data_IF_609215116775
#
_entry.id   IF_609215116775
#
_cell.length_a   1.000
_cell.length_b   1.000
_cell.length_c   1.000
_cell.angle_alpha   90.00
_cell.angle_beta   90.00
_cell.angle_gamma   90.00
#
_symmetry.space_group_name_H-M   'P 1'
#
loop_
_entity.id
_entity.type
_entity.pdbx_description
1 polymer ?
#
# COMPACT_ATOMS: atom_id res chain seq x y z
N UNK A 1 -3.46 -10.62 7.76
CA UNK A 1 -3.41 -9.74 9.15
C UNK A 1 -5.09 -9.31 8.88
N UNK A 2 -5.18 -8.06 8.67
CA UNK A 2 -6.79 -7.63 8.39
C UNK A 2 -8.03 -8.28 7.97
N UNK A 3 -7.44 -9.13 7.33
CA UNK A 3 -8.47 -9.97 7.26
C UNK A 3 -8.79 -10.88 8.12
N UNK A 4 -7.86 -11.38 8.20
CA UNK A 4 -8.25 -12.31 9.73
C UNK A 4 -8.70 -11.85 11.08
N UNK A 5 -8.47 -10.63 11.10
CA UNK A 5 -8.88 -9.76 12.29
C UNK A 5 -10.12 -9.11 11.94
N UNK A 6 -10.50 -8.64 10.95
CA UNK A 6 -11.72 -8.01 10.84
C UNK A 6 -12.99 -8.40 9.92
N UNK A 7 -12.13 -9.62 8.69
CA UNK A 7 -12.89 -9.63 7.45
C UNK A 7 -13.02 -8.24 6.69
N UNK A 8 -12.13 -8.76 5.29
CA UNK A 8 -12.58 -7.91 4.23
C UNK A 8 -13.88 -8.29 3.91
N UNK A 9 -14.95 -7.34 3.10
CA UNK A 9 -16.24 -7.79 2.29
C UNK A 9 -15.46 -7.10 1.11
N UNK A 10 -14.61 -5.85 0.91
CA UNK A 10 -14.45 -4.80 0.00
C UNK A 10 -13.20 -4.09 -0.19
N UNK A 11 -12.46 -3.88 -0.60
CA UNK A 11 -11.42 -2.39 -0.57
C UNK A 11 -10.74 -2.47 -2.09
N UNK A 12 -10.26 -0.93 -1.98
CA UNK A 12 -9.59 -0.37 -3.29
C UNK A 12 -7.79 -0.21 -2.52
N UNK A 13 -7.28 -0.21 -3.36
CA UNK A 13 -5.60 -0.05 -3.04
C UNK A 13 -5.35 0.91 -4.01
N UNK A 14 -4.59 2.14 -3.85
CA UNK A 14 -3.88 3.10 -4.38
C UNK A 14 -2.35 2.52 -4.07
N UNK A 15 -1.39 2.23 -4.89
CA UNK A 15 0.12 2.31 -4.46
C UNK A 15 0.78 3.63 -5.28
N UNK A 16 1.33 4.27 -4.57
CA UNK A 16 2.42 5.37 -4.80
C UNK A 16 3.85 4.97 -4.79
N UNK A 17 3.90 5.04 -6.41
CA UNK A 17 5.37 4.01 -6.18
C UNK A 17 6.43 5.12 -6.66
N UNK A 18 7.77 5.01 -5.89
CA UNK A 18 8.47 5.31 -7.20
C UNK A 18 8.88 5.07 -8.35
N UNK A 19 9.48 6.22 -8.75
CA UNK A 19 9.38 6.12 -10.92
C UNK A 19 10.73 4.61 -10.81
N UNK A 20 10.91 4.22 -11.69
CA UNK A 20 12.06 3.31 -12.31
C UNK A 20 12.82 3.82 -13.20
N UNK A 21 13.79 2.32 -13.89
CA UNK A 21 14.11 3.35 -15.37
C UNK A 21 13.42 2.91 -16.48
N UNK A 22 11.91 2.50 -16.56
CA UNK A 22 10.81 2.18 -17.25
C UNK A 22 10.39 3.82 -17.02
N UNK A 23 10.57 4.86 -16.41
CA UNK A 23 9.78 6.05 -16.47
C UNK A 23 10.89 7.04 -17.14
N UNK A 24 11.37 7.72 -17.98
CA UNK A 24 12.30 8.49 -19.10
C UNK A 24 12.30 9.56 -17.76
N UNK A 25 13.82 10.22 -18.17
CA UNK A 25 13.98 11.69 -18.00
C UNK A 25 13.30 12.50 -18.30
N UNK A 26 13.12 12.69 -19.92
CA UNK A 26 12.52 13.52 -20.61
C UNK A 26 11.25 12.82 -21.40
N UNK A 27 10.26 13.60 -21.83
CA UNK A 27 9.26 12.84 -22.33
C UNK A 27 9.78 12.40 -23.92
N UNK A 28 9.46 11.42 -23.92
CA UNK A 28 10.05 10.12 -25.00
C UNK A 28 9.24 9.63 -25.87
N UNK A 29 9.14 8.46 -27.00
CA UNK A 29 8.21 7.27 -27.36
C UNK A 29 8.16 6.43 -26.52
N UNK A 30 7.07 5.92 -25.79
CA UNK A 30 6.32 4.58 -25.50
C UNK A 30 5.28 4.21 -25.93
N UNK A 31 4.95 2.85 -25.40
CA UNK A 31 3.72 2.27 -25.93
C UNK A 31 2.93 2.57 -25.07
N UNK A 32 3.00 3.01 -24.03
CA UNK A 32 2.26 3.17 -22.78
C UNK A 32 2.36 5.23 -22.67
N UNK A 33 1.24 5.99 -23.50
CA UNK A 33 1.47 7.35 -23.36
C UNK A 33 2.21 8.30 -21.82
N UNK A 34 1.39 7.56 -20.94
CA UNK A 34 1.68 8.32 -19.83
C UNK A 34 2.77 7.88 -19.05
N UNK A 35 3.15 7.01 -19.40
CA UNK A 35 5.05 6.41 -19.43
C UNK A 35 5.77 6.70 -20.12
N UNK A 36 5.96 7.67 -20.85
CA UNK A 36 6.35 8.16 -21.70
C UNK A 36 6.63 9.63 -21.30
N UNK A 37 6.12 10.41 -20.21
CA UNK A 37 6.27 11.59 -19.64
C UNK A 37 7.49 11.68 -18.63
N UNK A 38 8.02 12.73 -18.82
CA UNK A 38 9.10 12.58 -18.02
C UNK A 38 8.89 12.67 -15.99
N UNK A 39 9.65 11.63 -15.93
CA UNK A 39 9.18 10.98 -14.41
C UNK A 39 9.51 11.85 -13.27
N UNK A 40 10.61 12.71 -12.74
CA UNK A 40 10.94 13.68 -11.98
C UNK A 40 10.05 14.60 -11.79
N UNK A 41 9.24 15.03 -12.74
CA UNK A 41 8.12 15.81 -13.09
C UNK A 41 6.38 15.36 -13.54
N UNK A 42 6.29 14.68 -12.88
CA UNK A 42 4.91 14.29 -13.47
C UNK A 42 4.60 12.79 -11.99
N UNK A 43 3.38 13.28 -11.87
CA UNK A 43 2.37 12.26 -11.72
C UNK A 43 1.98 11.36 -12.23
N UNK A 44 2.74 10.10 -12.62
CA UNK A 44 1.91 9.09 -13.74
C UNK A 44 0.89 7.87 -13.63
N UNK A 45 -0.27 8.07 -13.58
CA UNK A 45 -1.14 7.09 -13.43
C UNK A 45 -0.68 5.66 -14.05
N UNK A 46 -0.63 4.59 -13.39
CA UNK A 46 -0.65 3.43 -14.23
C UNK A 46 -1.50 1.97 -13.87
N UNK A 47 -1.62 1.43 -14.33
CA UNK A 47 -1.90 0.01 -14.03
C UNK A 47 -1.47 -0.71 -12.47
N UNK A 48 -1.85 -1.83 -11.98
CA UNK A 48 -1.28 -2.22 -11.37
C UNK A 48 -1.56 -3.70 -10.34
N UNK A 49 -0.64 -4.72 -10.78
CA UNK A 49 -1.09 -5.86 -10.82
C UNK A 49 -1.22 -6.90 -9.61
N UNK A 50 -0.89 -5.88 -8.49
CA UNK A 50 -1.27 -6.08 -6.96
C UNK A 50 -2.50 -6.69 -6.57
N UNK A 51 -3.79 -5.73 -6.81
CA UNK A 51 -5.00 -6.60 -6.85
C UNK A 51 -5.15 -7.74 -7.74
N UNK A 52 -5.02 -7.94 -8.41
CA UNK A 52 -4.98 -9.58 -9.00
C UNK A 52 -3.94 -10.54 -8.86
N UNK A 53 -2.60 -9.83 -7.65
CA UNK A 53 -1.80 -11.04 -7.80
C UNK A 53 -2.43 -11.50 -5.89
N UNK A 54 -3.42 -10.37 -5.43
CA UNK A 54 -3.75 -11.02 -3.67
C UNK A 54 -4.88 -12.00 -4.11
N UNK A 55 -5.89 -12.00 -5.04
CA UNK A 55 -6.40 -13.08 -5.12
C UNK A 55 -6.02 -14.50 -5.96
N UNK A 56 -4.46 -14.71 -5.97
CA UNK A 56 -4.26 -15.51 -6.52
C UNK A 56 -3.67 -16.21 -4.81
N UNK A 57 -3.06 -15.63 -4.33
CA UNK A 57 -2.52 -15.82 -3.14
C UNK A 57 -3.20 -15.81 -1.58
N UNK A 58 -4.72 -15.69 -1.53
CA UNK A 58 -5.51 -15.55 -1.08
C UNK A 58 -7.08 -15.36 -1.75
N UNK A 59 -7.48 -16.77 -2.10
CA UNK A 59 -8.21 -17.23 -2.61
C UNK A 59 -9.67 -16.64 -2.18
N UNK A 60 -9.91 -16.32 -0.90
CA UNK A 60 -11.14 -15.86 -0.31
C UNK A 60 -11.34 -14.15 -0.11
N UNK A 61 -10.09 -13.61 -1.22
CA UNK A 61 -10.21 -12.21 -1.48
C UNK A 61 -10.43 -11.63 -2.87
N UNK A 62 -10.45 -13.15 -3.69
CA UNK A 62 -10.54 -12.78 -5.13
C UNK A 62 -11.66 -12.13 -5.32
N UNK A 63 -11.76 -11.15 -6.26
CA UNK A 63 -12.79 -10.25 -6.27
C UNK A 63 -12.96 -9.17 -5.60
N UNK A 64 -12.51 -9.29 -4.47
CA UNK A 64 -12.95 -8.15 -3.43
C UNK A 64 -11.99 -6.97 -3.13
N UNK A 65 -10.64 -7.53 -3.91
CA UNK A 65 -9.90 -5.80 -4.01
C UNK A 65 -9.49 -5.57 -5.19
N UNK A 66 -9.80 -4.57 -6.04
CA UNK A 66 -9.21 -3.63 -6.72
C UNK A 66 -8.21 -2.55 -6.62
N UNK A 67 -7.44 -1.84 -7.21
CA UNK A 67 -6.79 -0.71 -7.16
C UNK A 67 -5.84 0.00 -8.54
N UNK A 68 -5.55 0.79 -8.22
CA UNK A 68 -4.21 1.72 -9.16
C UNK A 68 -3.10 1.58 -9.01
N UNK A 69 -2.98 2.28 -9.48
CA UNK A 69 -1.17 2.94 -9.40
C UNK A 69 -0.55 4.28 -9.75
N UNK A 70 -0.04 4.96 -9.03
CA UNK A 70 0.43 6.59 -9.51
C UNK A 70 2.38 6.39 -9.55
N UNK A 71 3.02 6.85 -10.55
CA UNK A 71 4.40 6.81 -10.17
C UNK A 71 4.47 8.07 -10.34
N UNK A 72 5.26 8.58 -8.80
CA UNK A 72 5.90 9.38 -8.08
C UNK A 72 7.41 10.64 -8.37
N UNK A 73 7.52 11.77 -8.36
CA UNK A 73 9.29 12.28 -8.52
C UNK A 73 9.83 11.77 -7.24
N UNK A 74 9.95 10.51 -6.78
CA UNK A 74 11.13 9.68 -5.92
C UNK A 74 11.43 9.01 -6.59
N UNK A 75 12.73 8.78 -5.70
CA UNK A 75 14.24 8.00 -6.35
C UNK A 75 13.83 6.20 -5.95
N UNK A 76 13.47 6.10 -5.19
CA UNK A 76 12.83 5.14 -3.74
C UNK A 76 12.20 5.19 -2.94
N UNK A 77 11.67 4.02 -2.20
CA UNK A 77 10.31 3.88 -1.69
C UNK A 77 9.29 4.32 -2.09
N UNK A 78 8.24 3.41 -1.84
CA UNK A 78 6.64 3.35 -2.30
C UNK A 78 5.85 3.72 -1.22
N UNK A 79 4.67 3.93 -0.77
CA UNK A 79 3.66 3.45 -0.42
C UNK A 79 2.69 2.95 -0.48
N UNK A 80 1.96 1.78 0.01
CA UNK A 80 0.45 1.73 -0.46
C UNK A 80 -0.57 2.40 0.55
N UNK A 81 -1.61 2.81 -0.31
CA UNK A 81 -2.67 3.37 0.37
C UNK A 81 -4.01 2.36 0.50
N UNK A 82 -4.00 1.72 1.56
CA UNK A 82 -5.43 0.09 1.56
C UNK A 82 -6.58 0.99 2.06
N UNK A 83 -7.44 0.99 1.32
CA UNK A 83 -9.43 1.08 1.81
C UNK A 83 -9.75 0.05 2.20
N UNK A 84 -10.04 -1.01 3.47
CA UNK A 84 -11.14 -1.29 3.24
C UNK A 84 -12.67 -1.30 3.78
N UNK A 85 -13.40 -1.95 3.58
CA UNK A 85 -14.66 -2.21 4.55
C UNK A 85 -14.63 -3.64 5.08
N UNK A 86 -14.42 -3.22 6.06
CA UNK A 86 -14.55 -4.34 7.14
C UNK A 86 -15.83 -5.05 7.17
N UNK A 87 -16.37 -6.06 7.78
CA UNK A 87 -17.06 -7.49 7.58
C UNK A 87 -18.44 -7.12 9.36
N UNK A 88 -17.01 -6.15 9.92
CA UNK A 88 -17.98 -6.36 11.67
C UNK A 88 -16.85 -4.49 12.30
N UNK A 89 -17.64 -4.13 12.69
CA UNK A 89 -17.33 -3.03 13.34
C UNK A 89 -16.11 -2.70 14.01
N UNK A 90 -14.97 -1.99 14.30
CA UNK A 90 -13.55 -1.84 14.33
C UNK A 90 -13.14 -0.57 14.68
N UNK A 91 -12.20 -0.63 15.71
CA UNK A 91 -11.38 1.06 15.87
C UNK A 91 -9.96 1.27 15.21
N UNK A 92 -9.30 2.38 15.50
CA UNK A 92 -7.79 2.50 14.86
C UNK A 92 -7.04 1.81 16.24
N UNK A 93 -7.56 1.69 17.04
CA UNK A 93 -6.91 0.86 18.30
C UNK A 93 -6.77 -0.37 18.21
N UNK A 94 -7.39 -1.27 17.60
CA UNK A 94 -7.32 -2.52 17.29
C UNK A 94 -7.09 -3.02 16.17
N UNK A 95 -6.99 -2.04 15.08
CA UNK A 95 -6.25 -2.49 13.75
C UNK A 95 -4.69 -2.13 14.37
N UNK A 96 -4.41 -1.15 14.97
CA UNK A 96 -2.77 -0.58 15.46
C UNK A 96 -2.35 -1.92 16.06
N UNK A 97 -3.35 -2.38 16.98
CA UNK A 97 -2.68 -3.32 17.86
C UNK A 97 -2.65 -5.01 17.25
N UNK A 98 -3.15 -5.05 16.27
CA UNK A 98 -2.84 -6.26 15.74
C UNK A 98 -2.00 -6.41 14.94
N UNK A 99 -1.54 -5.52 13.81
CA UNK A 99 -0.93 -4.65 13.08
C UNK A 99 0.79 -4.79 13.87
N UNK A 100 0.98 -4.05 14.80
CA UNK A 100 1.73 -4.20 16.18
C UNK A 100 2.36 -5.27 16.40
N UNK A 101 1.71 -6.55 16.61
CA UNK A 101 1.61 -7.80 17.18
C UNK A 101 1.70 -8.54 16.40
N UNK A 102 1.12 -8.68 14.85
CA UNK A 102 1.87 -9.15 13.78
C UNK A 102 3.34 -9.32 13.05
N UNK A 103 3.79 -7.63 13.53
CA UNK A 103 5.36 -7.41 13.47
C UNK A 103 6.23 -7.43 14.10
N UNK A 104 5.35 -7.75 15.71
CA UNK A 104 6.58 -8.63 16.68
C UNK A 104 6.71 -10.00 16.72
N UNK A 105 5.46 -10.75 15.78
CA UNK A 105 5.44 -12.34 16.37
C UNK A 105 5.68 -12.78 15.11
N UNK A 106 4.35 -13.21 13.93
CA UNK A 106 3.88 -13.99 13.11
C UNK A 106 4.62 -13.86 11.87
N UNK A 107 4.76 -12.47 11.62
CA UNK A 107 5.46 -12.10 10.24
C UNK A 107 7.24 -10.62 11.01
N UNK A 108 7.67 -11.56 11.77
CA UNK A 108 8.57 -10.69 12.60
C UNK A 108 10.20 -10.37 11.54
N UNK A 109 10.60 -9.83 10.91
CA UNK A 109 11.58 -9.49 9.88
C UNK A 109 11.14 -9.23 8.50
N UNK A 110 9.53 -9.50 8.40
CA UNK A 110 9.17 -8.86 7.54
C UNK A 110 7.81 -8.40 7.04
N UNK A 111 6.86 -8.00 8.31
CA UNK A 111 6.93 -6.49 8.76
C UNK A 111 7.38 -5.99 9.38
N UNK A 112 7.66 -4.58 9.20
CA UNK A 112 7.87 -3.53 10.20
C UNK A 112 6.68 -2.99 10.83
N UNK A 113 7.05 -2.27 11.94
CA UNK A 113 5.82 -1.02 12.52
C UNK A 113 6.34 0.35 13.05
N UNK A 114 5.94 1.29 12.72
CA UNK A 114 6.62 2.88 13.51
C UNK A 114 5.64 3.28 13.25
N UNK A 115 6.07 3.75 14.75
CA UNK A 115 4.72 5.01 15.56
C UNK A 115 5.55 6.74 15.31
N UNK A 116 7.22 6.27 14.73
CA UNK A 116 7.77 7.51 14.85
C UNK A 116 7.09 8.86 13.83
N UNK A 117 7.10 9.52 13.75
CA UNK A 117 6.75 11.04 12.58
C UNK A 117 8.15 10.53 11.30
N UNK A 118 7.75 9.30 10.67
CA UNK A 118 9.12 8.86 9.51
C UNK A 118 8.56 9.79 7.95
N UNK A 119 8.83 10.03 7.15
CA UNK A 119 8.88 10.42 5.66
C UNK A 119 9.43 8.94 4.82
N UNK A 120 9.24 8.87 3.65
CA UNK A 120 9.54 7.77 3.11
C UNK A 120 10.98 7.50 2.55
N UNK A 121 11.95 8.60 3.12
CA UNK A 121 13.01 8.25 2.83
C UNK A 121 14.33 7.66 4.06
N UNK A 122 13.21 7.88 4.97
CA UNK A 122 13.56 6.97 6.45
C UNK A 122 13.34 5.48 5.82
N UNK A 123 12.61 4.72 5.73
CA UNK A 123 12.93 3.80 5.04
C UNK A 123 13.38 3.51 3.72
N UNK A 124 14.58 3.99 3.11
CA UNK A 124 15.48 3.76 2.12
C UNK A 124 16.32 2.82 2.91
N UNK A 125 16.39 1.28 1.93
CA UNK A 125 17.34 0.36 2.41
C UNK A 125 16.34 -0.61 3.67
N UNK A 126 15.67 -0.04 4.42
CA UNK A 126 15.06 -0.70 5.15
C UNK A 126 14.64 -2.65 4.40
N UNK A 127 15.25 -3.47 4.61
CA UNK A 127 14.87 -4.31 4.40
C UNK A 127 13.61 -5.42 4.45
N UNK A 128 12.55 -4.99 5.34
CA UNK A 128 11.48 -5.38 5.44
C UNK A 128 10.55 -5.16 4.16
N UNK A 129 9.19 -6.10 4.32
CA UNK A 129 8.42 -6.17 3.10
C UNK A 129 7.74 -5.20 3.15
N UNK A 130 6.87 -5.37 4.13
CA UNK A 130 6.46 -3.40 4.26
C UNK A 130 6.46 -3.24 5.70
N UNK A 131 6.28 -1.70 6.10
CA UNK A 131 6.62 -0.95 7.21
C UNK A 131 4.99 -0.41 7.24
N UNK A 132 4.31 -0.50 8.65
CA UNK A 132 3.22 -0.20 8.82
C UNK A 132 2.67 1.05 9.58
N UNK A 133 2.23 2.01 9.17
CA UNK A 133 2.45 3.35 9.48
C UNK A 133 1.57 3.81 10.52
N UNK A 134 1.90 3.70 11.92
CA UNK A 134 0.47 3.19 13.16
C UNK A 134 -0.60 4.59 12.88
N UNK A 135 0.36 6.24 13.01
CA UNK A 135 -0.60 7.23 12.84
C UNK A 135 -1.50 7.69 11.33
N UNK A 136 -1.07 6.56 10.46
CA UNK A 136 -1.69 6.78 9.17
C UNK A 136 -3.26 5.52 9.12
N UNK A 137 -3.29 5.08 10.00
CA UNK A 137 -4.77 4.72 10.30
C UNK A 137 -6.07 5.66 10.58
N UNK A 138 -6.73 5.13 9.71
CA UNK A 138 -8.18 5.74 10.08
C UNK A 138 -9.43 4.92 9.75
N UNK A 139 -10.36 5.07 10.82
CA UNK A 139 -11.56 3.94 10.86
C UNK A 139 -12.94 5.03 10.46
N UNK A 140 -13.55 5.15 9.48
CA UNK A 140 -14.31 5.63 9.56
C UNK A 140 -16.05 4.95 9.50
N UNK A 141 -16.92 5.20 10.15
CA UNK A 141 -18.41 5.03 10.30
C UNK A 141 -18.31 3.55 10.72
N UNK A 142 -17.14 3.16 11.27
CA UNK A 142 -16.79 1.72 12.87
C UNK A 142 -16.31 0.62 11.36
N UNK A 143 -16.21 0.94 10.25
CA UNK A 143 -16.08 -0.31 9.17
C UNK A 143 -15.51 0.00 7.93
N UNK A 144 -15.16 1.58 7.10
CA UNK A 144 -14.57 2.03 6.28
C UNK A 144 -12.79 2.36 7.27
N UNK A 145 -11.97 1.27 6.93
CA UNK A 145 -10.49 1.50 7.43
C UNK A 145 -9.46 1.23 6.05
N UNK A 146 -8.65 2.55 6.63
CA UNK A 146 -7.67 3.18 6.12
C UNK A 146 -6.08 2.94 6.50
N UNK A 147 -5.54 2.37 5.71
CA UNK A 147 -3.99 2.19 6.30
C UNK A 147 -3.14 2.03 5.00
N UNK A 148 -1.83 3.27 5.91
CA UNK A 148 -0.60 2.87 5.07
C UNK A 148 0.91 1.98 5.63
#
# INVERSE_FOLDING_TARGET
VLNDLVGIETGFMTTIHAYTGDQPTLDTLHKDLYRGRAAAMSMIPTSTGAAKAIGLVLPELKGKLDGVAIRVPTPNVSVVDLKIVAKRATDAKEINAAMKRASEQQLKGILGYTSAPNVSIDFNHDPHSSTFHEDQTKVQNGTLVRVM
#
